data_IF_579526268875
#
_entry.id   IF_579526268875
#
_cell.length_a   1.000
_cell.length_b   1.000
_cell.length_c   1.000
_cell.angle_alpha   90.00
_cell.angle_beta   90.00
_cell.angle_gamma   90.00
#
_symmetry.space_group_name_H-M   'P 1'
#
loop_
_entity.id
_entity.type
_entity.pdbx_description
1 polymer ?
#
# COMPACT_ATOMS: atom_id res chain seq x y z
N UNK A 1 6.04 53.85 -19.60
CA UNK A 1 4.87 53.30 -19.85
C UNK A 1 5.47 51.26 -19.69
N UNK A 2 4.76 50.61 -18.58
CA UNK A 2 5.33 49.56 -18.29
C UNK A 2 4.31 48.90 -18.66
N UNK A 3 4.12 48.04 -19.80
CA UNK A 3 3.09 46.75 -20.29
C UNK A 3 3.51 46.09 -18.80
N UNK A 4 3.02 45.69 -18.15
CA UNK A 4 2.75 44.50 -17.54
C UNK A 4 2.00 43.33 -18.03
N UNK A 5 3.20 42.37 -18.14
CA UNK A 5 2.22 41.29 -19.52
C UNK A 5 1.33 40.34 -17.91
N UNK A 6 -0.07 40.14 -18.22
CA UNK A 6 -0.74 39.18 -17.67
C UNK A 6 -0.59 38.03 -17.79
N UNK A 7 0.14 37.69 -16.55
CA UNK A 7 0.56 35.52 -17.03
C UNK A 7 -1.25 35.06 -17.56
N UNK A 8 -0.71 34.95 -18.85
CA UNK A 8 -2.16 33.79 -19.56
C UNK A 8 -1.65 32.59 -18.25
N UNK A 9 -2.75 32.28 -17.50
CA UNK A 9 -2.62 31.35 -17.08
C UNK A 9 -2.78 30.19 -17.71
N UNK A 10 -2.12 29.61 -18.42
CA UNK A 10 -1.47 28.57 -19.09
C UNK A 10 -2.33 27.51 -18.60
N UNK A 11 -3.83 26.74 -18.49
CA UNK A 11 -4.32 25.74 -18.12
C UNK A 11 -3.56 24.62 -18.76
N UNK A 12 -2.72 23.79 -18.29
CA UNK A 12 -1.64 23.08 -18.67
C UNK A 12 -2.58 21.90 -19.39
N UNK A 13 -2.80 22.22 -20.50
CA UNK A 13 -3.48 21.24 -21.78
C UNK A 13 -2.42 20.46 -22.02
N UNK A 14 -2.47 18.81 -21.30
CA UNK A 14 -1.82 18.08 -21.48
C UNK A 14 -2.03 17.10 -22.68
N UNK A 15 -1.05 17.33 -23.54
CA UNK A 15 -1.51 16.54 -24.71
C UNK A 15 -1.74 15.04 -24.70
N UNK A 16 -2.08 14.40 -24.07
CA UNK A 16 -2.57 13.05 -23.94
C UNK A 16 -2.92 12.47 -22.63
N UNK A 17 -3.53 12.07 -22.30
CA UNK A 17 -3.94 11.47 -20.90
C UNK A 17 -3.17 10.38 -20.60
N UNK A 18 -1.75 9.61 -20.94
CA UNK A 18 -0.97 8.92 -20.57
C UNK A 18 0.51 9.85 -19.95
N UNK A 19 0.36 11.00 -21.03
CA UNK A 19 1.30 11.99 -20.32
C UNK A 19 0.83 12.13 -18.64
N UNK A 20 -1.22 12.75 -18.59
CA UNK A 20 -0.98 13.87 -17.27
C UNK A 20 -1.09 12.59 -15.97
N UNK A 21 -1.14 10.89 -16.46
CA UNK A 21 -0.97 9.93 -16.01
C UNK A 21 0.52 9.66 -15.33
N UNK A 22 1.32 9.78 -15.99
CA UNK A 22 2.70 9.57 -15.92
C UNK A 22 3.14 10.89 -14.97
N UNK A 23 2.75 11.82 -15.31
CA UNK A 23 2.92 12.94 -14.70
C UNK A 23 2.84 13.02 -13.18
N UNK A 24 1.40 12.66 -12.66
CA UNK A 24 0.68 12.53 -11.73
C UNK A 24 1.37 11.20 -10.81
N UNK A 25 1.56 9.64 -11.40
CA UNK A 25 2.29 8.95 -11.09
C UNK A 25 3.69 9.44 -10.09
N UNK A 26 4.29 10.01 -11.22
CA UNK A 26 5.69 11.09 -10.70
C UNK A 26 5.40 11.53 -9.42
N UNK A 27 4.81 12.05 -9.38
CA UNK A 27 4.25 13.54 -7.96
C UNK A 27 4.14 12.18 -6.63
N UNK A 28 3.24 11.36 -7.03
CA UNK A 28 2.31 10.68 -5.91
C UNK A 28 2.90 9.03 -5.42
N UNK A 29 3.92 8.84 -6.17
CA UNK A 29 4.91 7.66 -6.19
C UNK A 29 5.74 7.60 -5.33
N UNK A 30 6.37 8.86 -4.91
CA UNK A 30 7.18 8.82 -3.73
C UNK A 30 6.36 8.88 -2.66
N UNK A 31 5.31 9.56 -2.59
CA UNK A 31 4.14 9.32 -1.60
C UNK A 31 4.00 8.22 -0.73
N UNK A 32 3.70 7.26 -1.86
CA UNK A 32 3.10 6.05 -1.59
C UNK A 32 4.35 4.96 -1.17
N UNK A 33 5.50 5.33 -1.53
CA UNK A 33 6.42 4.47 -1.07
C UNK A 33 7.46 5.16 0.08
N UNK A 34 7.06 6.21 0.52
CA UNK A 34 7.62 6.88 1.58
C UNK A 34 6.54 5.98 3.04
N UNK A 35 4.95 5.86 2.30
CA UNK A 35 4.10 4.99 3.02
C UNK A 35 4.78 3.95 3.95
N UNK A 36 5.13 2.94 2.37
CA UNK A 36 5.30 1.91 2.44
C UNK A 36 6.90 1.48 3.50
N UNK A 37 7.43 2.62 3.29
CA UNK A 37 9.16 2.72 3.88
C UNK A 37 8.46 3.02 5.20
N UNK A 38 7.95 3.49 5.60
CA UNK A 38 7.50 3.82 7.06
C UNK A 38 7.02 2.67 8.08
N UNK A 39 5.96 2.06 7.27
CA UNK A 39 5.52 0.74 7.92
C UNK A 39 6.65 -0.26 7.91
N UNK A 40 7.22 -0.41 6.81
CA UNK A 40 8.42 -1.56 7.09
C UNK A 40 9.01 -1.25 7.44
N UNK A 41 9.51 -0.52 8.12
CA UNK A 41 10.58 0.32 8.89
C UNK A 41 9.87 0.15 10.20
N UNK A 42 8.78 0.52 10.96
CA UNK A 42 7.81 0.91 12.23
C UNK A 42 8.31 -1.21 12.41
N UNK A 43 7.95 -2.18 11.30
CA UNK A 43 7.58 -2.99 11.88
C UNK A 43 8.94 -3.92 12.04
N UNK A 44 10.03 -3.57 11.62
CA UNK A 44 11.72 -3.65 11.52
C UNK A 44 11.97 -3.41 12.65
N UNK A 45 11.48 -2.41 13.25
CA UNK A 45 11.87 -1.64 14.28
C UNK A 45 11.09 -2.02 15.74
N UNK A 46 9.71 -3.55 15.77
CA UNK A 46 9.60 -4.11 16.16
C UNK A 46 10.12 -4.61 17.49
N UNK A 47 11.14 -4.83 17.08
CA UNK A 47 12.18 -5.71 18.04
C UNK A 47 12.82 -4.87 19.27
N UNK A 48 12.99 -3.49 19.00
CA UNK A 48 13.56 -2.65 19.65
C UNK A 48 12.27 -1.84 20.34
N UNK A 49 11.23 -2.06 20.15
CA UNK A 49 9.66 -1.27 20.77
C UNK A 49 9.37 -2.33 21.65
N UNK A 50 9.45 -3.66 21.54
CA UNK A 50 8.82 -4.77 22.28
C UNK A 50 10.30 -5.02 22.87
N UNK A 51 10.13 -5.38 24.65
CA UNK A 51 11.28 -5.82 25.15
C UNK A 51 11.20 -7.08 25.12
N UNK A 52 12.66 -7.95 24.84
CA UNK A 52 12.42 -9.72 24.75
C UNK A 52 11.90 -10.28 25.45
N UNK A 53 11.30 -9.75 26.88
CA UNK A 53 10.69 -10.20 27.90
C UNK A 53 9.05 -10.81 27.97
N UNK A 54 8.41 -10.16 26.60
CA UNK A 54 6.96 -10.04 26.42
C UNK A 54 6.58 -11.80 25.49
N UNK A 55 5.67 -12.26 26.46
CA UNK A 55 5.25 -13.78 25.92
C UNK A 55 4.24 -13.49 24.52
N UNK A 56 4.58 -12.33 24.25
CA UNK A 56 3.78 -12.20 22.61
C UNK A 56 4.85 -12.27 21.69
N UNK A 57 6.29 -11.98 22.35
CA UNK A 57 6.88 -12.45 21.01
C UNK A 57 6.88 -13.62 20.56
N UNK A 58 6.97 -13.71 19.00
CA UNK A 58 6.66 -15.24 18.51
C UNK A 58 7.79 -16.15 18.79
N UNK A 59 7.95 -16.97 19.42
CA UNK A 59 9.19 -17.87 19.90
C UNK A 59 10.39 -18.93 18.72
N UNK A 60 9.78 -18.46 17.32
CA UNK A 60 9.85 -19.45 16.12
C UNK A 60 10.93 -18.15 15.63
N UNK A 61 12.29 -18.38 15.84
CA UNK A 61 13.09 -17.36 15.18
C UNK A 61 13.40 -17.22 13.46
N UNK A 62 12.84 -18.30 12.83
CA UNK A 62 12.81 -18.46 11.43
C UNK A 62 11.50 -17.57 10.84
N UNK A 63 10.53 -17.51 11.42
CA UNK A 63 9.31 -17.15 11.26
C UNK A 63 9.70 -15.15 11.37
N UNK A 64 10.64 -14.71 12.62
CA UNK A 64 10.91 -13.44 12.17
C UNK A 64 11.92 -13.08 11.28
N UNK A 65 12.70 -13.73 10.74
CA UNK A 65 13.59 -13.70 9.84
C UNK A 65 12.91 -13.87 8.73
N UNK A 66 12.24 -14.64 8.51
CA UNK A 66 10.87 -14.42 6.92
C UNK A 66 10.42 -12.94 7.41
N UNK A 67 9.97 -12.21 8.46
CA UNK A 67 9.66 -11.20 7.96
C UNK A 67 10.05 -10.05 7.88
N UNK A 68 11.52 -10.34 8.62
CA UNK A 68 12.60 -9.33 8.44
C UNK A 68 12.72 -9.12 7.01
N UNK A 69 13.09 -9.95 6.39
CA UNK A 69 13.53 -10.49 4.56
C UNK A 69 12.30 -9.49 4.08
N UNK A 70 11.48 -9.95 4.65
CA UNK A 70 10.02 -9.37 3.40
C UNK A 70 10.50 -7.82 3.38
N UNK A 71 9.87 -6.97 4.54
CA UNK A 71 10.17 -5.89 5.09
C UNK A 71 11.07 -5.23 4.30
N UNK A 72 12.50 -5.71 4.25
CA UNK A 72 13.89 -5.40 3.56
C UNK A 72 13.07 -5.22 1.75
N UNK A 73 12.66 -6.18 1.14
CA UNK A 73 12.02 -6.66 0.33
C UNK A 73 11.05 -5.38 0.18
N UNK A 74 10.25 -5.06 0.31
CA UNK A 74 9.41 -3.70 0.67
C UNK A 74 10.05 -2.84 0.41
N UNK A 75 11.10 -2.73 0.97
CA UNK A 75 11.45 -1.10 1.57
C UNK A 75 12.48 -0.99 -0.36
N UNK A 76 13.16 -2.20 -0.56
CA UNK A 76 13.51 -1.89 -2.17
C UNK A 76 12.90 -2.02 -2.90
N UNK A 77 11.73 -2.23 -3.14
CA UNK A 77 10.94 -2.72 -4.79
C UNK A 77 10.01 -0.87 -4.15
N UNK A 78 10.03 -0.52 -3.10
CA UNK A 78 9.30 0.88 -2.59
C UNK A 78 10.58 1.92 -3.60
N UNK A 79 12.05 1.66 -2.92
CA UNK A 79 12.53 2.48 -4.03
C UNK A 79 13.10 2.15 -5.25
N UNK A 80 12.86 1.17 -5.91
CA UNK A 80 12.52 1.16 -6.99
C UNK A 80 11.43 1.50 -7.85
N UNK A 81 10.02 1.64 -7.03
CA UNK A 81 9.06 2.13 -7.46
C UNK A 81 9.55 3.78 -7.62
N UNK A 82 9.91 4.18 -6.64
CA UNK A 82 10.32 5.82 -7.21
C UNK A 82 11.52 5.95 -8.21
N UNK A 83 12.13 5.25 -8.14
CA UNK A 83 13.29 4.83 -9.21
C UNK A 83 12.71 4.39 -10.78
N UNK A 84 11.59 3.48 -10.94
CA UNK A 84 10.60 3.62 -11.97
C UNK A 84 10.07 4.85 -12.13
N UNK A 85 9.42 5.57 -11.68
CA UNK A 85 8.50 6.60 -11.64
C UNK A 85 9.50 7.86 -12.24
N UNK A 86 10.56 8.07 -11.44
CA UNK A 86 11.51 9.10 -12.14
C UNK A 86 12.18 8.41 -13.47
N UNK A 87 12.64 7.44 -13.71
CA UNK A 87 13.19 7.01 -15.37
C UNK A 87 12.01 6.49 -16.25
N UNK A 88 10.89 6.65 -15.84
CA UNK A 88 9.47 6.70 -16.53
C UNK A 88 9.32 5.51 -17.40
N UNK A 89 9.83 3.99 -16.56
CA UNK A 89 9.90 2.78 -16.96
C UNK A 89 8.61 2.09 -16.75
N UNK A 90 8.47 1.25 -17.97
CA UNK A 90 7.33 0.26 -17.86
C UNK A 90 7.28 -0.86 -17.15
N UNK A 91 6.23 -1.05 -16.27
CA UNK A 91 6.63 -2.11 -15.38
C UNK A 91 6.25 -1.78 -13.83
N UNK A 92 5.93 -0.50 -13.91
CA UNK A 92 5.40 -0.01 -12.22
C UNK A 92 4.27 -0.90 -11.94
N UNK A 93 3.15 -1.46 -12.49
CA UNK A 93 2.45 -1.92 -12.08
C UNK A 93 2.93 -3.21 -11.41
N UNK A 94 3.51 -4.46 -12.25
CA UNK A 94 4.14 -5.80 -11.76
C UNK A 94 4.84 -5.25 -10.00
N UNK A 95 5.20 -4.30 -10.05
CA UNK A 95 6.08 -3.76 -8.77
C UNK A 95 5.50 -3.71 -7.37
N UNK A 96 4.63 -2.66 -7.70
CA UNK A 96 2.89 -2.73 -6.85
C UNK A 96 2.65 -4.15 -6.89
N UNK A 97 2.01 -5.00 -7.71
CA UNK A 97 1.56 -6.13 -7.22
C UNK A 97 2.46 -6.95 -6.32
N UNK A 98 3.96 -7.00 -6.46
CA UNK A 98 4.71 -7.82 -6.13
C UNK A 98 5.21 -6.90 -4.73
N UNK A 99 5.01 -6.04 -4.16
CA UNK A 99 5.15 -5.14 -2.96
C UNK A 99 3.71 -5.57 -2.24
N UNK A 100 2.73 -5.15 -3.43
CA UNK A 100 1.51 -5.91 -2.00
C UNK A 100 0.91 -7.11 -2.16
N UNK A 101 1.56 -8.00 -2.86
CA UNK A 101 1.76 -9.72 -2.49
C UNK A 101 2.32 -9.79 -1.43
N UNK A 102 3.51 -9.23 -1.41
CA UNK A 102 4.64 -9.49 0.12
C UNK A 102 3.96 -8.90 1.26
N UNK A 103 3.15 -7.38 1.15
CA UNK A 103 2.43 -6.92 1.98
C UNK A 103 1.40 -8.14 3.04
N UNK A 104 0.29 -8.56 1.57
CA UNK A 104 -0.85 -9.43 2.31
C UNK A 104 -0.09 -10.67 2.72
N UNK A 105 1.10 -11.24 2.46
CA UNK A 105 1.46 -12.31 2.85
C UNK A 105 2.29 -11.93 4.09
N UNK A 106 2.39 -11.29 4.69
CA UNK A 106 2.91 -10.38 6.12
C UNK A 106 1.73 -10.17 6.47
N UNK A 107 0.66 -9.14 6.46
CA UNK A 107 -0.80 -9.09 7.19
C UNK A 107 -1.25 -10.52 7.38
N UNK A 108 -1.31 -11.41 6.90
CA UNK A 108 -1.80 -12.65 7.08
C UNK A 108 -1.22 -13.52 8.17
N UNK A 109 0.37 -13.27 7.86
CA UNK A 109 0.58 -14.07 8.72
C UNK A 109 0.53 -13.33 10.32
N UNK A 110 0.81 -12.01 10.36
CA UNK A 110 0.41 -10.83 11.37
C UNK A 110 -0.53 -11.32 12.38
N UNK A 111 -2.06 -11.63 11.36
CA UNK A 111 -3.41 -12.00 11.84
C UNK A 111 -3.53 -13.15 12.44
N UNK A 112 -2.97 -14.52 11.87
CA UNK A 112 -2.98 -15.75 11.89
C UNK A 112 -1.91 -16.18 13.41
N UNK A 113 -0.61 -15.63 13.28
CA UNK A 113 0.11 -16.16 14.23
C UNK A 113 0.68 -14.85 15.44
N UNK A 114 0.57 -13.99 15.12
CA UNK A 114 0.93 -12.56 16.49
C UNK A 114 -0.47 -12.02 16.75
N UNK A 115 -1.65 -12.38 16.23
CA UNK A 115 -2.69 -11.95 17.17
C UNK A 115 -2.75 -10.23 17.20
N UNK A 116 -1.56 -9.95 16.51
CA UNK A 116 -1.50 -8.20 16.84
C UNK A 116 -3.20 -7.86 16.33
N UNK A 117 -3.62 -6.78 17.11
CA UNK A 117 -4.65 -6.08 16.96
C UNK A 117 -4.61 -4.59 16.30
N UNK A 118 -3.39 -4.57 16.01
CA UNK A 118 -2.99 -3.12 15.01
C UNK A 118 -2.52 -3.61 13.64
N UNK A 119 -2.42 -4.81 13.13
CA UNK A 119 -2.49 -4.91 11.83
C UNK A 119 -3.90 -4.37 10.77
N UNK A 120 -4.67 -4.34 11.32
CA UNK A 120 -5.95 -4.41 11.01
C UNK A 120 -5.91 -2.35 10.19
N UNK A 121 -5.41 -1.84 10.70
CA UNK A 121 -5.54 -0.34 10.44
C UNK A 121 -3.90 -0.09 9.71
N UNK A 122 -3.28 -1.36 9.48
CA UNK A 122 -1.90 -0.72 8.61
C UNK A 122 -2.77 -0.94 7.50
N UNK A 123 -3.28 -2.71 7.26
CA UNK A 123 -3.47 -2.96 5.92
C UNK A 123 -4.55 -1.98 5.30
N UNK A 124 -5.39 -0.96 6.03
CA UNK A 124 -6.60 0.06 5.28
C UNK A 124 -5.65 1.33 5.22
N UNK A 125 -4.88 1.07 5.89
CA UNK A 125 -4.19 3.13 5.92
C UNK A 125 -3.58 2.42 4.43
N UNK A 126 -2.26 1.22 3.79
CA UNK A 126 -1.88 0.73 2.87
C UNK A 126 -2.88 0.73 1.95
N UNK A 127 -4.04 0.43 1.59
CA UNK A 127 -5.03 0.40 0.86
C UNK A 127 -5.78 2.20 0.59
N UNK A 128 -5.77 2.88 1.09
CA UNK A 128 -6.55 4.22 1.13
C UNK A 128 -4.86 5.03 0.79
N UNK A 129 -3.77 4.79 1.24
CA UNK A 129 -2.55 5.51 0.76
C UNK A 129 -2.18 4.68 -1.07
N UNK A 130 -2.54 3.55 -1.22
CA UNK A 130 -2.34 3.14 -2.65
C UNK A 130 -3.82 3.57 -3.48
N UNK A 131 -4.75 4.25 -3.43
CA UNK A 131 -5.89 4.48 -3.59
C UNK A 131 -5.97 6.19 -3.85
N UNK A 132 -5.21 6.93 -3.10
CA UNK A 132 -4.81 7.94 -2.96
C UNK A 132 -3.63 8.26 -4.18
N UNK A 133 -2.62 7.56 -4.07
CA UNK A 133 -1.39 7.68 -5.03
C UNK A 133 -1.82 7.16 -6.29
N UNK A 134 -2.61 6.07 -6.59
CA UNK A 134 -2.68 5.67 -7.73
C UNK A 134 -3.85 5.79 -8.27
N UNK A 135 -5.03 6.96 -7.84
CA UNK A 135 -6.57 7.48 -8.02
C UNK A 135 -6.29 7.51 -9.82
N UNK A 136 -5.10 8.19 -10.40
CA UNK A 136 -5.09 8.24 -11.87
C UNK A 136 -4.61 6.73 -12.75
N UNK A 137 -4.00 6.41 -12.18
CA UNK A 137 -3.55 4.97 -12.68
C UNK A 137 -3.73 3.41 -12.00
N UNK A 138 -5.36 3.09 -12.92
CA UNK A 138 -6.50 2.20 -12.88
C UNK A 138 -5.62 0.91 -12.51
N UNK A 139 -4.64 0.30 -13.62
CA UNK A 139 -4.24 -0.76 -13.56
C UNK A 139 -3.15 -1.29 -12.17
N UNK A 140 -2.08 -0.16 -11.76
CA UNK A 140 -1.59 -0.18 -10.81
C UNK A 140 -2.16 -0.17 -9.36
N UNK A 141 -3.50 0.48 -9.39
CA UNK A 141 -4.58 0.96 -8.10
C UNK A 141 -5.07 -0.70 -8.16
N UNK A 142 -5.48 -1.78 -8.80
CA UNK A 142 -5.86 -2.68 -9.29
C UNK A 142 -5.20 -3.92 -8.72
N UNK A 143 -3.85 -3.68 -9.20
CA UNK A 143 -2.78 -4.86 -9.13
C UNK A 143 -2.10 -4.27 -7.65
N UNK A 144 -2.36 -3.09 -6.76
CA UNK A 144 -1.53 -2.67 -5.45
C UNK A 144 -3.13 -3.62 -4.33
N UNK A 145 -4.54 -2.56 -4.98
CA UNK A 145 -5.14 -3.04 -3.62
C UNK A 145 -5.89 -4.52 -3.56
N UNK A 146 -5.87 -5.49 -4.62
CA UNK A 146 -6.28 -6.88 -5.02
C UNK A 146 -5.72 -7.62 -3.89
N UNK A 147 -4.19 -7.97 -3.93
CA UNK A 147 -3.53 -8.60 -2.84
C UNK A 147 -4.40 -8.47 -1.55
N UNK A 148 -4.02 -7.45 -0.84
CA UNK A 148 -4.40 -6.35 0.38
C UNK A 148 -5.59 -7.08 0.63
N UNK A 149 -6.93 -6.65 -0.17
CA UNK A 149 -8.22 -6.61 -0.34
C UNK A 149 -8.76 -8.44 0.26
N UNK A 150 -7.91 -9.13 -0.63
CA UNK A 150 -8.12 -10.53 -0.32
C UNK A 150 -7.72 -11.23 0.87
N UNK A 151 -6.55 -10.64 1.56
CA UNK A 151 -6.00 -10.92 2.57
C UNK A 151 -7.21 -10.71 3.82
N UNK A 152 -7.78 -9.76 4.01
CA UNK A 152 -8.58 -8.96 5.15
C UNK A 152 -9.60 -9.91 5.03
N UNK A 153 -10.60 -10.37 4.46
CA UNK A 153 -11.35 -11.93 5.01
C UNK A 153 -10.99 -12.99 4.84
N UNK A 154 -9.71 -13.59 4.26
CA UNK A 154 -9.67 -14.60 4.29
C UNK A 154 -8.78 -14.47 5.70
N UNK A 155 -7.90 -13.70 6.28
CA UNK A 155 -7.64 -13.62 7.23
C UNK A 155 -8.26 -13.78 8.71
N UNK A 156 -9.73 -12.72 8.36
CA UNK A 156 -10.78 -12.84 9.39
C UNK A 156 -11.82 -14.26 9.46
N UNK A 157 -11.52 -15.04 8.06
CA UNK A 157 -12.48 -16.18 8.40
C UNK A 157 -11.86 -17.34 9.12
N UNK A 158 -10.22 -17.02 8.86
CA UNK A 158 -9.55 -18.34 9.48
C UNK A 158 -9.26 -17.70 11.28
N UNK A 159 -9.48 -16.51 11.63
CA UNK A 159 -9.35 -16.32 12.84
C UNK A 159 -10.73 -16.28 13.66
N UNK A 160 -12.01 -16.37 12.98
CA UNK A 160 -13.06 -16.28 13.94
C UNK A 160 -14.06 -17.43 13.56
N UNK A 161 -13.98 -18.43 12.99
CA UNK A 161 -14.47 -19.48 12.41
C UNK A 161 -15.44 -19.38 12.01
N UNK A 162 -15.94 -18.13 10.99
CA UNK A 162 -16.92 -17.82 10.61
C UNK A 162 -16.83 -16.18 10.20
N UNK A 163 -17.95 -15.69 9.18
CA UNK A 163 -18.30 -14.18 9.29
C UNK A 163 -18.19 -13.26 10.32
N UNK A 164 -17.71 -12.51 11.22
CA UNK A 164 -18.07 -11.61 11.91
C UNK A 164 -18.44 -10.28 11.06
N UNK A 165 -20.12 -10.35 11.75
CA UNK A 165 -20.76 -9.20 10.98
C UNK A 165 -20.27 -7.83 11.06
N UNK A 166 -19.29 -7.41 12.15
CA UNK A 166 -18.98 -6.33 12.32
C UNK A 166 -18.17 -6.40 11.15
N UNK A 167 -16.77 -6.99 10.67
CA UNK A 167 -16.18 -7.48 9.82
C UNK A 167 -16.50 -6.87 7.94
N UNK A 168 -17.23 -7.95 8.14
CA UNK A 168 -18.52 -7.61 6.83
C UNK A 168 -18.64 -6.16 6.51
N UNK A 169 -19.49 -5.76 7.48
CA UNK A 169 -20.03 -4.41 7.45
C UNK A 169 -18.58 -3.36 6.95
N UNK A 170 -17.87 -3.72 7.36
CA UNK A 170 -16.07 -2.52 7.18
C UNK A 170 -15.84 -3.15 6.03
N UNK A 171 -15.49 -4.12 5.64
CA UNK A 171 -15.24 -4.81 5.01
C UNK A 171 -16.37 -4.58 2.98
N UNK A 172 -17.61 -4.61 3.39
CA UNK A 172 -18.31 -4.11 2.56
C UNK A 172 -18.12 -2.85 2.41
N UNK A 173 -18.15 -1.71 3.03
CA UNK A 173 -18.08 -0.13 3.42
C UNK A 173 -16.81 -0.11 2.49
N UNK A 174 -15.55 -0.42 2.45
CA UNK A 174 -14.11 -0.68 2.08
C UNK A 174 -14.30 -1.03 0.51
N UNK A 175 -14.89 -2.19 0.15
CA UNK A 175 -15.28 -2.54 -1.34
C UNK A 175 -16.23 -1.43 -1.98
N UNK A 176 -16.80 -0.86 -1.45
CA UNK A 176 -17.90 0.73 -1.74
C UNK A 176 -17.08 1.44 -2.38
N UNK A 177 -16.30 1.63 -1.14
CA UNK A 177 -15.30 2.93 -1.44
C UNK A 177 -14.66 2.64 -2.70
N UNK A 178 -14.12 1.45 -2.63
CA UNK A 178 -13.07 0.88 -4.30
C UNK A 178 -13.72 1.13 -5.00
N UNK A 179 -15.03 0.62 -5.48
CA UNK A 179 -15.91 0.68 -6.26
C UNK A 179 -16.16 1.60 -6.82
N UNK A 180 -16.73 2.87 -5.99
CA UNK A 180 -16.70 4.02 -6.44
C UNK A 180 -15.17 4.72 -7.21
N UNK A 181 -14.37 4.62 -6.33
CA UNK A 181 -12.62 4.83 -6.66
C UNK A 181 -12.37 4.70 -7.96
N UNK A 182 -12.79 3.06 -8.27
CA UNK A 182 -12.36 2.57 -9.49
C UNK A 182 -13.71 3.11 -10.52
N UNK A 183 -14.74 3.34 -10.48
CA UNK A 183 -15.96 3.40 -11.56
C UNK A 183 -15.86 5.31 -11.47
N UNK A 184 -15.13 5.90 -11.18
CA UNK A 184 -15.20 7.80 -11.32
C UNK A 184 -13.62 7.93 -12.23
N UNK A 185 -13.08 7.01 -12.60
CA UNK A 185 -11.53 6.93 -13.12
C UNK A 185 -12.12 6.06 -14.85
#
# INVERSE_FOLDING_TARGET
MEKRKKPTLERATWPTRHAMVMHGLAMNLPWLAFVNISFAVMILLRHVLLNTSDPLYPHSPQLTRIVDASMLGIIILSAALILMAWRRIAGISVVLFICSAIWSVSCFWFITQLLLPHVWPLCVILLLAGLTALYFYPEGLLAFVLPLWITLPVASWIRNDGLNLHFFVIWSVFTLILICGVSSC
#
